data_IF_623879420181
#
_entry.id   IF_623879420181
#
_cell.length_a   1.000
_cell.length_b   1.000
_cell.length_c   1.000
_cell.angle_alpha   90.00
_cell.angle_beta   90.00
_cell.angle_gamma   90.00
#
_symmetry.space_group_name_H-M   'P 1'
#
loop_
_entity.id
_entity.type
_entity.pdbx_description
1 polymer ?
#
# COMPACT_ATOMS: atom_id res chain seq x y z
N UNK A 1 14.55 17.17 -3.68
CA UNK A 1 14.05 17.01 -4.72
C UNK A 1 12.49 15.78 -4.99
N UNK A 2 11.17 16.35 -4.55
CA UNK A 2 10.33 14.85 -5.35
C UNK A 2 10.21 14.92 -6.85
N UNK A 3 10.77 13.20 -7.31
CA UNK A 3 9.92 13.30 -8.77
C UNK A 3 8.64 12.79 -9.19
N UNK A 4 8.16 13.79 -9.46
CA UNK A 4 6.91 13.77 -10.04
C UNK A 4 6.83 12.25 -11.05
N UNK A 5 5.61 11.46 -11.24
CA UNK A 5 4.95 10.68 -12.48
C UNK A 5 4.91 11.48 -14.20
N UNK A 6 4.60 12.79 -14.08
CA UNK A 6 4.59 13.78 -14.73
C UNK A 6 6.51 14.00 -15.45
N UNK A 7 6.04 14.28 -16.82
CA UNK A 7 7.56 14.27 -17.40
C UNK A 7 7.69 15.17 -18.19
N UNK A 8 8.42 16.10 -18.10
CA UNK A 8 9.00 16.97 -19.00
C UNK A 8 10.29 16.80 -20.00
N UNK A 9 10.60 17.14 -21.16
CA UNK A 9 11.21 16.43 -22.35
C UNK A 9 11.51 14.91 -22.13
N UNK A 10 10.28 13.53 -21.49
CA UNK A 10 11.00 12.72 -21.05
C UNK A 10 11.15 12.53 -19.78
N UNK A 11 11.79 13.63 -19.13
CA UNK A 11 12.31 13.19 -17.54
C UNK A 11 11.33 13.49 -16.72
N UNK A 12 11.39 12.52 -15.93
CA UNK A 12 10.71 13.51 -14.15
C UNK A 12 10.69 14.85 -13.81
N UNK A 13 9.33 15.17 -13.62
CA UNK A 13 9.79 16.33 -12.90
C UNK A 13 9.92 16.87 -11.80
N UNK A 14 10.97 17.61 -11.72
CA UNK A 14 11.76 17.83 -10.19
C UNK A 14 11.01 18.75 -9.30
N UNK A 15 10.08 18.53 -8.36
CA UNK A 15 9.82 19.33 -7.55
C UNK A 15 10.07 19.55 -6.03
N UNK A 16 10.46 20.84 -5.82
CA UNK A 16 10.96 21.54 -4.74
C UNK A 16 10.28 20.94 -3.64
N UNK A 17 10.92 20.45 -2.10
CA UNK A 17 10.07 20.20 -1.18
C UNK A 17 11.00 20.80 0.69
N UNK A 18 10.39 21.07 1.19
CA UNK A 18 11.23 21.62 2.32
C UNK A 18 10.64 20.22 3.59
N UNK A 19 11.49 20.43 4.90
CA UNK A 19 11.31 19.16 5.94
C UNK A 19 9.94 19.47 6.59
N UNK A 20 9.20 20.17 6.46
CA UNK A 20 8.09 21.20 7.03
C UNK A 20 6.75 20.18 6.36
N UNK A 21 7.48 19.90 5.06
CA UNK A 21 6.13 19.35 4.07
C UNK A 21 5.90 18.33 4.09
N UNK A 22 6.86 17.29 5.06
CA UNK A 22 6.74 15.99 5.89
C UNK A 22 5.78 16.18 7.43
N UNK A 23 5.69 17.44 7.97
CA UNK A 23 5.01 17.37 8.80
C UNK A 23 3.14 17.73 8.41
N UNK A 24 3.08 18.22 7.42
CA UNK A 24 1.85 18.27 6.61
C UNK A 24 1.35 17.39 6.13
N UNK A 25 2.25 16.44 5.11
CA UNK A 25 1.71 15.42 5.23
C UNK A 25 1.63 13.90 6.14
N UNK A 26 2.37 14.42 6.78
CA UNK A 26 1.81 12.78 8.36
C UNK A 26 0.67 13.59 8.63
N UNK A 27 0.57 14.67 8.89
CA UNK A 27 -0.93 15.50 9.51
C UNK A 27 -2.27 14.67 8.57
N UNK A 28 -1.94 15.04 7.14
CA UNK A 28 -2.83 14.29 6.46
C UNK A 28 -2.90 12.84 6.38
N UNK A 29 -2.52 11.84 6.77
CA UNK A 29 -1.94 10.49 6.92
C UNK A 29 -3.07 10.27 8.33
N UNK A 30 -2.74 10.91 9.13
CA UNK A 30 -3.13 10.90 10.70
C UNK A 30 -4.52 11.12 10.36
N UNK A 31 -4.95 11.70 9.52
CA UNK A 31 -7.00 11.90 9.54
C UNK A 31 -7.43 10.70 9.24
N UNK A 32 -7.06 10.04 8.05
CA UNK A 32 -7.68 8.62 7.54
C UNK A 32 -8.33 7.82 8.01
N UNK A 33 -7.40 7.39 9.40
CA UNK A 33 -7.99 6.20 10.27
C UNK A 33 -8.99 7.06 11.17
N UNK A 34 -9.23 8.18 11.80
CA UNK A 34 -9.87 8.93 12.51
C UNK A 34 -11.96 8.76 12.18
N UNK A 35 -11.74 8.98 10.56
CA UNK A 35 -12.82 9.15 9.44
C UNK A 35 -12.90 7.83 8.73
N UNK A 36 -12.27 6.85 9.20
CA UNK A 36 -12.36 5.50 8.41
C UNK A 36 -12.90 4.65 9.85
N UNK A 37 -12.76 5.50 11.52
CA UNK A 37 -13.17 4.16 12.28
C UNK A 37 -15.11 4.54 13.06
N UNK A 38 -15.24 6.12 12.04
CA UNK A 38 -16.61 6.43 12.12
C UNK A 38 -17.23 5.31 11.40
N UNK A 39 -16.74 4.90 10.18
CA UNK A 39 -17.71 4.30 9.15
C UNK A 39 -17.15 2.47 9.24
N UNK A 40 -15.93 2.32 10.13
CA UNK A 40 -15.34 1.21 9.82
C UNK A 40 -14.91 0.50 11.48
N UNK A 41 -15.56 0.12 12.33
CA UNK A 41 -15.10 0.28 14.29
C UNK A 41 -14.20 -0.66 13.84
N UNK A 42 -13.16 -0.74 15.10
CA UNK A 42 -12.87 -1.77 15.73
C UNK A 42 -11.43 -2.50 14.56
N UNK A 43 -11.11 -1.34 13.72
CA UNK A 43 -9.82 -1.43 12.71
C UNK A 43 -8.24 -1.55 13.76
N UNK A 44 -8.75 -1.27 15.18
CA UNK A 44 -7.63 -1.35 16.24
C UNK A 44 -7.02 -2.34 16.67
N UNK A 45 -7.91 -3.62 16.38
CA UNK A 45 -7.84 -4.98 16.88
C UNK A 45 -7.42 -5.89 16.30
N UNK A 46 -6.31 -4.92 14.85
CA UNK A 46 -6.32 -6.12 13.93
C UNK A 46 -5.09 -5.53 13.37
N UNK A 47 -4.39 -6.11 12.30
CA UNK A 47 -3.56 -5.81 11.41
C UNK A 47 -3.42 -4.92 10.42
N UNK A 48 -2.79 -4.04 9.61
CA UNK A 48 -3.25 -3.68 7.95
C UNK A 48 -1.85 -4.43 7.24
N UNK A 49 -2.39 -5.10 6.35
CA UNK A 49 -1.58 -5.42 4.80
C UNK A 49 -1.49 -4.62 4.08
N UNK A 50 -0.90 -3.45 3.84
CA UNK A 50 -0.57 -2.53 3.40
C UNK A 50 0.81 -2.39 2.47
N UNK A 51 0.73 -3.13 1.03
CA UNK A 51 2.10 -3.12 0.06
C UNK A 51 2.81 -1.83 -0.02
N UNK A 52 4.26 -1.53 0.84
CA UNK A 52 4.64 -0.01 0.40
C UNK A 52 6.02 -0.74 -0.40
N UNK A 53 6.47 0.10 -1.56
CA UNK A 53 7.44 0.37 -1.89
C UNK A 53 8.30 1.34 -2.14
N UNK A 54 10.01 1.36 -2.28
CA UNK A 54 10.63 2.13 -1.98
C UNK A 54 11.00 1.85 -4.07
N UNK A 55 11.78 3.22 -4.55
CA UNK A 55 11.71 3.41 -5.67
C UNK A 55 13.36 3.99 -5.66
N UNK A 56 14.15 3.44 -6.55
CA UNK A 56 15.89 3.89 -6.28
C UNK A 56 15.49 5.60 -6.49
N UNK A 57 16.78 6.05 -5.85
CA UNK A 57 17.38 7.56 -5.92
C UNK A 57 18.30 7.99 -6.36
N UNK A 58 18.49 9.08 -7.09
CA UNK A 58 19.17 9.72 -7.78
C UNK A 58 19.74 11.03 -6.95
N UNK A 59 20.66 10.94 -7.45
CA UNK A 59 21.41 12.49 -6.83
C UNK A 59 21.11 13.87 -7.78
N UNK A 60 21.17 15.02 -7.66
CA UNK A 60 21.41 16.16 -8.74
C UNK A 60 22.50 16.35 -8.49
N UNK A 61 22.98 17.08 -9.58
CA UNK A 61 24.32 17.68 -9.58
C UNK A 61 24.56 18.60 -8.70
N UNK A 62 23.88 18.88 -7.31
CA UNK A 62 24.58 20.16 -6.03
C UNK A 62 24.31 18.99 -4.95
N UNK A 63 23.96 17.79 -5.46
CA UNK A 63 24.29 16.57 -4.27
C UNK A 63 22.90 16.51 -3.67
N UNK A 64 21.71 17.13 -3.71
CA UNK A 64 20.37 16.98 -3.46
C UNK A 64 19.34 15.40 -3.95
N UNK A 65 19.13 14.51 -2.57
CA UNK A 65 18.46 13.57 -3.17
C UNK A 65 17.45 13.95 -4.36
N UNK A 66 17.17 13.24 -4.83
CA UNK A 66 15.95 13.15 -5.92
C UNK A 66 15.57 12.18 -5.98
N UNK A 67 14.29 11.35 -5.13
CA UNK A 67 13.29 10.58 -5.33
C UNK A 67 11.89 10.71 -5.47
N UNK A 68 11.07 9.81 -5.73
CA UNK A 68 9.45 9.78 -5.46
C UNK A 68 8.78 10.21 -4.51
N UNK A 69 8.02 11.51 -3.84
CA UNK A 69 7.39 11.40 -2.50
C UNK A 69 7.20 10.54 -1.62
N UNK A 70 6.52 8.81 -2.20
CA UNK A 70 6.69 7.79 -1.48
C UNK A 70 7.89 7.28 -0.66
N UNK A 71 8.60 7.22 -1.73
CA UNK A 71 10.08 6.78 -1.55
C UNK A 71 10.61 7.74 -0.26
N UNK A 72 10.38 9.17 -0.48
CA UNK A 72 10.81 10.29 0.49
C UNK A 72 10.10 10.38 1.72
N UNK A 73 8.57 9.75 1.51
CA UNK A 73 7.87 9.16 3.30
C UNK A 73 8.47 8.10 3.83
N UNK A 74 8.50 7.10 3.14
CA UNK A 74 8.99 5.91 4.02
C UNK A 74 10.49 5.80 4.18
N UNK A 75 11.23 6.40 4.01
CA UNK A 75 12.68 7.02 4.59
C UNK A 75 12.92 7.45 5.77
N UNK A 76 11.71 8.39 6.02
CA UNK A 76 11.74 9.67 7.26
C UNK A 76 11.43 9.24 8.23
N UNK A 77 11.93 9.98 9.56
CA UNK A 77 11.81 9.82 10.36
C UNK A 77 10.39 9.76 11.27
N UNK A 78 9.38 10.36 10.69
CA UNK A 78 7.73 10.24 10.63
C UNK A 78 7.19 9.04 10.55
N UNK A 79 7.91 8.12 9.39
CA UNK A 79 7.85 6.92 9.01
C UNK A 79 8.68 5.75 9.77
N UNK A 80 9.95 5.82 10.30
CA UNK A 80 11.00 5.13 10.37
C UNK A 80 10.58 5.15 12.21
N UNK A 81 10.64 6.03 12.84
CA UNK A 81 10.18 6.24 13.85
C UNK A 81 9.03 7.28 14.46
N UNK A 82 7.89 6.66 13.68
CA UNK A 82 6.69 6.32 14.14
C UNK A 82 6.14 5.93 15.07
N UNK A 83 5.24 6.64 16.44
CA UNK A 83 4.60 5.89 17.44
C UNK A 83 4.31 4.52 17.01
N UNK A 84 4.32 3.72 18.21
CA UNK A 84 3.27 2.42 17.92
C UNK A 84 1.38 3.43 18.29
N UNK A 85 0.64 2.80 16.79
CA UNK A 85 -0.41 3.43 16.44
C UNK A 85 -1.60 2.01 16.39
N UNK A 86 -2.55 1.76 17.58
CA UNK A 86 -3.27 0.39 17.10
C UNK A 86 -3.76 0.27 15.28
N UNK A 87 -4.11 1.33 15.19
CA UNK A 87 -4.67 1.81 14.09
C UNK A 87 -4.19 1.84 12.53
N UNK A 88 -3.13 1.28 12.70
CA UNK A 88 -1.62 1.30 11.55
C UNK A 88 -0.42 0.33 12.65
N UNK A 89 -0.72 -0.30 12.60
CA UNK A 89 -0.31 -2.22 13.09
C UNK A 89 -0.05 -2.90 11.63
N UNK A 90 0.83 -2.15 11.02
CA UNK A 90 1.19 -3.30 9.62
C UNK A 90 1.75 -4.69 10.01
N UNK A 91 1.14 -5.62 8.99
CA UNK A 91 1.97 -6.79 8.73
C UNK A 91 3.56 -6.56 8.23
N UNK A 92 3.89 -5.86 7.09
CA UNK A 92 4.76 -5.51 6.70
C UNK A 92 6.19 -5.05 7.90
N UNK A 93 7.21 -5.81 7.95
CA UNK A 93 8.07 -5.07 9.02
C UNK A 93 9.18 -4.03 8.11
N UNK A 94 9.77 -2.81 8.37
CA UNK A 94 10.31 -1.50 7.67
C UNK A 94 11.40 -2.12 7.11
N UNK A 95 11.80 -3.32 7.40
CA UNK A 95 12.85 -3.64 6.33
C UNK A 95 12.80 -4.08 4.79
N UNK A 96 11.34 -4.82 5.30
CA UNK A 96 10.87 -5.33 3.73
C UNK A 96 10.07 -3.75 2.95
N UNK A 97 10.17 -2.97 3.28
CA UNK A 97 9.14 -2.02 2.88
C UNK A 97 10.59 -1.26 2.22
N UNK A 98 11.58 -1.06 2.85
CA UNK A 98 12.89 -0.37 2.57
C UNK A 98 13.91 -0.83 1.66
N UNK A 99 12.98 -2.07 1.25
CA UNK A 99 14.19 -2.94 0.59
C UNK A 99 14.15 -2.44 -1.31
N UNK A 100 15.33 -2.07 -1.79
CA UNK A 100 15.42 -1.12 -3.01
C UNK A 100 14.86 -2.32 -4.12
N UNK A 101 15.31 -4.22 -3.67
CA UNK A 101 14.53 -5.18 -4.86
C UNK A 101 13.34 -5.01 -4.76
N UNK A 102 12.30 -4.66 -5.90
CA UNK A 102 10.86 -5.14 -5.92
C UNK A 102 9.84 -6.11 -5.92
N UNK A 103 11.27 -7.53 -6.02
CA UNK A 103 10.57 -8.82 -6.02
C UNK A 103 11.15 -9.15 -4.92
N UNK A 104 11.67 -9.05 -3.99
CA UNK A 104 12.08 -9.53 -2.52
C UNK A 104 11.04 -8.55 -1.16
N UNK A 105 10.87 -7.12 -1.93
CA UNK A 105 10.23 -6.75 -1.15
C UNK A 105 8.57 -6.84 -1.22
N UNK A 106 8.33 -7.54 -2.21
CA UNK A 106 6.91 -8.23 -2.60
C UNK A 106 6.88 -9.05 -2.08
N UNK A 107 7.68 -10.02 -2.19
CA UNK A 107 7.62 -11.40 -1.47
C UNK A 107 7.59 -11.49 -0.40
N UNK A 108 8.63 -10.43 0.64
CA UNK A 108 8.34 -10.68 1.57
C UNK A 108 7.21 -10.04 2.53
N UNK A 109 6.18 -8.84 2.17
CA UNK A 109 5.58 -8.61 2.50
C UNK A 109 4.42 -9.36 2.37
N UNK A 110 4.26 -9.88 1.12
CA UNK A 110 2.88 -10.90 1.16
C UNK A 110 3.25 -12.13 1.99
N UNK A 111 4.53 -12.60 2.24
CA UNK A 111 4.62 -13.64 3.18
C UNK A 111 4.56 -13.49 4.45
N UNK A 112 4.23 -12.04 4.79
CA UNK A 112 4.31 -11.84 6.01
C UNK A 112 2.23 -11.43 6.51
N UNK A 113 1.89 -10.82 5.34
CA UNK A 113 0.63 -10.95 5.24
C UNK A 113 -0.01 -12.01 5.41
N UNK A 114 0.49 -13.36 4.88
CA UNK A 114 0.13 -14.90 5.31
C UNK A 114 0.46 -15.05 6.47
N UNK A 115 1.39 -14.79 6.92
CA UNK A 115 1.58 -15.59 8.19
C UNK A 115 0.37 -14.34 9.43
N UNK A 116 0.20 -13.46 8.99
CA UNK A 116 -0.25 -12.86 10.32
C UNK A 116 -2.04 -12.64 9.51
N UNK A 117 -2.58 -14.10 8.55
CA UNK A 117 -3.78 -13.63 7.89
C UNK A 117 -4.87 -13.51 8.96
N UNK A 118 -5.30 -13.80 9.58
CA UNK A 118 -6.29 -13.96 10.36
C UNK A 118 -6.22 -12.67 11.23
N UNK A 119 -5.34 -11.85 11.43
CA UNK A 119 -5.48 -10.82 12.12
C UNK A 119 -5.42 -9.45 11.32
N UNK A 120 -5.14 -10.27 9.55
CA UNK A 120 -5.88 -8.65 8.57
C UNK A 120 -7.28 -8.32 8.74
N UNK A 121 -7.46 -7.38 8.76
CA UNK A 121 -8.85 -6.41 9.07
C UNK A 121 -8.77 -5.21 7.98
N UNK A 122 -7.45 -4.78 6.92
CA UNK A 122 -7.50 -3.72 5.91
C UNK A 122 -6.38 -4.53 5.16
N UNK A 123 -6.44 -4.43 3.80
CA UNK A 123 -5.73 -4.83 2.76
C UNK A 123 -5.04 -3.77 1.68
N UNK A 124 -4.04 -3.40 1.10
CA UNK A 124 -4.50 -2.36 0.08
C UNK A 124 -2.48 -2.01 -0.54
N UNK A 125 -2.50 -1.16 -1.29
CA UNK A 125 -1.55 -0.47 -1.77
C UNK A 125 -1.64 0.96 -2.13
N UNK A 126 -0.62 1.96 -2.52
CA UNK A 126 -1.04 3.20 -2.82
C UNK A 126 -1.99 3.26 -4.09
N UNK A 127 -1.73 2.40 -5.38
CA UNK A 127 -2.99 2.07 -6.13
C UNK A 127 -3.43 1.03 -6.29
N UNK A 128 -4.22 0.72 -7.25
CA UNK A 128 -4.86 -0.33 -7.65
C UNK A 128 -4.53 -1.04 -8.23
N UNK A 129 -3.25 -1.00 -9.21
CA UNK A 129 -2.66 -1.39 -10.34
C UNK A 129 -1.55 -2.21 -9.58
N UNK A 130 -0.50 -1.95 -8.06
CA UNK A 130 -0.16 -2.33 -6.85
C UNK A 130 -0.61 -3.24 -6.87
N UNK A 131 -1.31 -3.56 -6.12
CA UNK A 131 -2.45 -4.28 -5.17
C UNK A 131 -2.78 -5.58 -6.24
N UNK A 132 -2.97 -5.47 -7.52
CA UNK A 132 -3.51 -6.42 -8.61
C UNK A 132 -2.36 -6.87 -9.09
N UNK A 133 -0.88 -6.05 -9.49
CA UNK A 133 0.73 -6.68 -9.54
C UNK A 133 0.87 -8.14 -8.47
N UNK A 134 0.70 -7.64 -7.08
CA UNK A 134 0.48 -8.47 -5.46
C UNK A 134 -0.26 -9.81 -5.79
N UNK A 135 -1.55 -9.63 -6.10
CA UNK A 135 -2.40 -10.93 -6.57
C UNK A 135 -1.91 -11.41 -7.73
N UNK A 136 -1.44 -11.37 -8.68
CA UNK A 136 -0.55 -12.19 -9.72
C UNK A 136 0.40 -12.78 -8.82
N UNK A 137 1.40 -11.85 -7.89
CA UNK A 137 2.67 -12.15 -7.88
C UNK A 137 2.65 -13.68 -6.98
N UNK A 138 1.44 -13.62 -5.99
CA UNK A 138 0.87 -14.42 -5.25
C UNK A 138 0.62 -15.70 -6.07
N UNK A 139 -0.44 -15.62 -6.96
CA UNK A 139 -0.43 -16.75 -7.90
C UNK A 139 0.24 -17.05 -8.32
N UNK A 140 1.69 -16.87 -8.68
CA UNK A 140 2.79 -17.55 -9.22
C UNK A 140 3.79 -17.78 -7.94
N UNK A 141 3.52 -17.79 -6.49
CA UNK A 141 4.68 -18.05 -5.74
C UNK A 141 3.84 -18.52 -4.40
N UNK A 142 2.61 -19.00 -4.82
CA UNK A 142 1.96 -19.24 -3.63
C UNK A 142 3.11 -20.64 -2.78
N UNK A 143 2.68 -21.71 -3.85
CA UNK A 143 3.68 -22.95 -2.98
C UNK A 143 5.33 -22.18 -2.50
N UNK A 144 5.84 -21.50 -3.40
CA UNK A 144 7.13 -20.99 -2.20
C UNK A 144 6.76 -20.46 -0.72
N UNK A 145 5.81 -19.73 -0.80
CA UNK A 145 5.20 -19.38 0.83
C UNK A 145 4.74 -20.14 1.41
N UNK A 146 3.98 -21.23 1.06
CA UNK A 146 3.77 -22.52 1.81
C UNK A 146 4.88 -23.37 2.05
N UNK A 147 5.97 -23.66 1.17
CA UNK A 147 7.19 -23.99 1.62
C UNK A 147 7.63 -23.73 3.05
N UNK A 148 8.61 -22.15 2.47
CA UNK A 148 9.01 -21.17 3.66
C UNK A 148 8.02 -21.41 4.92
N UNK A 149 6.63 -21.11 4.63
CA UNK A 149 5.62 -21.23 6.53
C UNK A 149 5.95 -22.44 7.01
N UNK A 150 5.90 -23.04 6.10
CA UNK A 150 5.96 -24.91 6.36
C UNK A 150 7.27 -25.30 7.54
N UNK A 151 8.08 -24.81 6.62
CA UNK A 151 10.07 -25.14 6.68
C UNK A 151 10.20 -24.70 8.01
N UNK A 152 9.73 -23.30 8.52
CA UNK A 152 10.27 -22.23 9.05
C UNK A 152 11.08 -21.63 8.44
N UNK A 153 11.79 -21.56 7.36
CA UNK A 153 12.54 -21.14 6.25
C UNK A 153 12.53 -20.46 5.27
N UNK A 154 13.42 -19.17 5.33
CA UNK A 154 13.27 -17.90 4.08
C UNK A 154 13.81 -18.77 2.63
N UNK A 155 12.84 -18.57 1.76
CA UNK A 155 13.89 -18.80 0.25
C UNK A 155 14.61 -18.32 0.14
N UNK A 156 15.97 -18.71 0.06
CA UNK A 156 17.24 -18.30 -0.45
C UNK A 156 17.15 -17.33 -1.78
N UNK A 157 16.17 -17.15 -2.43
CA UNK A 157 15.72 -15.77 -2.88
C UNK A 157 15.95 -14.39 -2.30
N UNK A 158 15.77 -14.86 -1.32
CA UNK A 158 15.90 -13.48 -0.49
C UNK A 158 17.26 -13.02 0.20
N UNK A 159 17.97 -12.39 -0.56
CA UNK A 159 19.53 -11.82 -0.40
C UNK A 159 19.35 -10.79 0.34
N UNK A 160 18.57 -9.68 0.68
CA UNK A 160 18.83 -8.47 1.31
C UNK A 160 19.04 -8.93 2.48
N UNK A 161 20.06 -8.26 3.46
CA UNK A 161 19.91 -8.76 4.75
C UNK A 161 19.06 -8.64 5.31
N UNK A 162 18.46 -7.29 5.23
CA UNK A 162 17.79 -6.42 6.29
C UNK A 162 16.36 -7.63 6.37
N UNK A 163 15.98 -7.70 4.97
CA UNK A 163 14.99 -8.83 5.00
C UNK A 163 14.96 -10.08 5.16
N UNK A 164 16.04 -10.72 5.09
CA UNK A 164 16.68 -11.82 5.66
C UNK A 164 15.93 -12.16 6.97
N UNK A 165 17.00 -11.19 7.95
CA UNK A 165 16.70 -11.41 9.04
C UNK A 165 15.60 -10.82 10.20
N UNK A 166 14.98 -9.62 9.49
CA UNK A 166 13.51 -9.62 10.08
C UNK A 166 12.46 -10.47 9.81
N UNK A 167 12.58 -11.52 8.56
CA UNK A 167 11.68 -12.19 8.06
C UNK A 167 12.02 -13.71 8.33
N UNK A 168 12.73 -14.08 8.77
CA UNK A 168 13.54 -15.02 9.85
C UNK A 168 12.66 -15.08 11.15
N UNK A 169 12.83 -14.20 11.47
CA UNK A 169 12.09 -13.59 13.01
C UNK A 169 10.70 -13.66 13.15
N UNK A 170 10.10 -13.17 11.91
CA UNK A 170 8.51 -12.87 11.80
C UNK A 170 8.02 -14.87 11.44
N UNK A 171 8.95 -15.25 10.42
CA UNK A 171 8.36 -16.61 9.92
C UNK A 171 8.02 -17.78 11.15
N UNK A 172 9.23 -18.00 11.78
CA UNK A 172 9.48 -18.44 13.53
C UNK A 172 9.67 -19.84 13.32
N UNK A 173 9.33 -20.71 14.03
CA UNK A 173 9.29 -21.99 14.26
C UNK A 173 8.32 -23.00 12.51
N UNK A 174 8.80 -23.89 11.89
CA UNK A 174 7.79 -24.32 11.13
C UNK A 174 6.42 -24.43 11.68
N UNK A 175 5.55 -23.75 10.66
CA UNK A 175 4.10 -24.23 11.06
C UNK A 175 3.31 -24.73 9.68
N UNK A 176 3.20 -26.28 9.84
CA UNK A 176 2.67 -27.10 9.00
C UNK A 176 1.25 -26.79 8.44
N UNK A 177 0.31 -26.57 9.47
CA UNK A 177 -0.71 -26.16 9.61
C UNK A 177 -1.43 -25.35 8.97
N UNK A 178 -0.76 -23.77 8.61
CA UNK A 178 -1.16 -22.98 8.57
C UNK A 178 -0.84 -22.98 6.91
N UNK A 179 -0.19 -23.67 6.30
CA UNK A 179 0.92 -23.64 4.78
C UNK A 179 -0.43 -24.34 4.14
N UNK A 180 -0.46 -25.58 4.63
CA UNK A 180 -1.85 -26.64 4.48
C UNK A 180 -2.89 -25.93 4.17
N UNK A 181 -3.62 -25.04 5.26
CA UNK A 181 -4.61 -24.21 4.69
C UNK A 181 -4.72 -23.21 3.54
N UNK A 182 -3.52 -22.59 3.81
CA UNK A 182 -3.23 -21.61 2.56
C UNK A 182 -2.90 -22.33 1.30
N UNK A 183 -2.22 -23.44 1.06
CA UNK A 183 -2.32 -24.54 0.24
C UNK A 183 -3.64 -24.95 -0.80
N UNK A 184 -4.41 -25.44 0.48
CA UNK A 184 -5.69 -25.55 0.28
C UNK A 184 -6.66 -24.36 -0.55
N UNK A 185 -6.77 -23.24 0.13
CA UNK A 185 -7.30 -21.97 -0.59
C UNK A 185 -6.72 -21.89 -1.72
N UNK A 186 -5.30 -21.81 -2.30
CA UNK A 186 -4.77 -21.64 -3.73
C UNK A 186 -4.76 -22.72 -4.41
N UNK A 187 -4.62 -23.88 -3.86
CA UNK A 187 -4.50 -25.01 -5.16
C UNK A 187 -6.67 -25.78 -5.22
N UNK A 188 -7.27 -24.97 -4.97
CA UNK A 188 -8.64 -25.58 -4.87
C UNK A 188 -9.54 -24.77 -5.92
N UNK A 189 -8.84 -23.84 -6.58
CA UNK A 189 -9.18 -22.76 -7.14
C UNK A 189 -8.84 -23.05 -8.73
N UNK A 190 -10.57 -23.13 -9.40
CA UNK A 190 -10.21 -23.30 -10.74
C UNK A 190 -10.05 -21.92 -11.40
N UNK A 191 -10.53 -21.12 -10.32
CA UNK A 191 -10.88 -19.50 -10.48
C UNK A 191 -10.37 -18.28 -9.30
N UNK A 192 -9.67 -17.64 -9.79
CA UNK A 192 -8.73 -16.94 -8.16
C UNK A 192 -10.28 -15.83 -8.01
N UNK A 193 -11.70 -15.82 -8.41
CA UNK A 193 -12.66 -15.08 -7.56
C UNK A 193 -12.35 -15.29 -6.09
N UNK A 194 -12.76 -14.24 -5.61
CA UNK A 194 -12.94 -13.75 -4.08
C UNK A 194 -11.45 -14.68 -3.20
N UNK A 195 -10.11 -14.84 -3.77
CA UNK A 195 -9.21 -15.03 -3.25
C UNK A 195 -8.70 -14.22 -2.03
N UNK A 196 -9.13 -12.70 -1.74
CA UNK A 196 -8.82 -11.68 -1.00
C UNK A 196 -9.30 -12.58 -0.04
N UNK A 197 -10.76 -12.55 -0.15
CA UNK A 197 -11.76 -13.08 1.07
C UNK A 197 -11.33 -14.61 1.71
N UNK A 198 -10.90 -15.41 0.68
CA UNK A 198 -10.12 -16.83 1.37
C UNK A 198 -8.91 -16.76 2.40
N UNK A 199 -8.07 -15.77 1.28
CA UNK A 199 -6.92 -15.93 2.49
C UNK A 199 -6.65 -14.88 3.76
N UNK A 200 -7.31 -13.62 2.96
CA UNK A 200 -7.45 -12.54 4.61
C UNK A 200 -9.13 -12.92 5.09
N UNK A 201 -9.99 -13.83 5.39
CA UNK A 201 -11.08 -14.01 6.04
C UNK A 201 -11.78 -12.68 7.03
N UNK A 202 -11.09 -12.01 7.42
CA UNK A 202 -11.55 -10.80 8.47
C UNK A 202 -10.83 -9.73 7.83
N UNK A 203 -10.74 -9.42 6.71
CA UNK A 203 -10.73 -8.07 6.29
C UNK A 203 -11.91 -7.64 5.90
N UNK A 204 -12.25 -6.08 5.81
CA UNK A 204 -13.22 -5.26 5.88
C UNK A 204 -13.35 -4.59 5.08
N UNK A 205 -12.18 -4.29 4.37
CA UNK A 205 -11.98 -3.10 2.83
C UNK A 205 -10.86 -3.35 2.29
N UNK A 206 -10.47 -2.94 1.16
CA UNK A 206 -9.52 -2.81 -0.19
C UNK A 206 -9.22 -1.25 -0.07
N UNK A 207 -7.85 -1.21 0.69
CA UNK A 207 -7.39 0.40 0.55
C UNK A 207 -6.94 0.83 -0.80
N UNK A 208 -7.27 1.42 -2.06
CA UNK A 208 -6.54 1.73 -2.91
C UNK A 208 -6.73 3.18 -3.63
N UNK A 209 -5.89 3.79 -4.81
CA UNK A 209 -6.59 4.90 -5.77
C UNK A 209 -7.85 3.63 -6.40
N UNK A 210 -8.71 3.99 -6.97
CA UNK A 210 -9.39 3.53 -8.01
C UNK A 210 -10.31 4.82 -8.77
N UNK A 211 -9.78 6.01 -8.14
CA UNK A 211 -10.43 7.23 -9.16
C UNK A 211 -9.19 7.96 -10.60
N UNK A 212 -9.79 7.99 -11.32
CA UNK A 212 -9.03 8.24 -12.40
C UNK A 212 -8.58 7.23 -13.32
N UNK A 213 -7.33 7.57 -13.48
CA UNK A 213 -7.35 6.13 -14.84
C UNK A 213 -6.92 4.88 -13.62
N UNK A 214 -7.03 4.89 -12.69
CA UNK A 214 -6.96 3.64 -11.90
C UNK A 214 -8.71 2.76 -11.94
N UNK A 215 -9.77 3.67 -12.06
CA UNK A 215 -10.90 3.18 -12.32
C UNK A 215 -11.14 1.60 -13.28
N UNK A 216 -10.16 1.60 -14.44
CA UNK A 216 -9.61 0.70 -15.09
C UNK A 216 -10.25 -0.94 -14.37
N UNK A 217 -9.15 -0.52 -13.37
CA UNK A 217 -8.83 -1.88 -12.30
C UNK A 217 -10.06 -2.44 -11.25
N UNK A 218 -10.97 -1.63 -11.39
CA UNK A 218 -12.45 -1.44 -10.08
C UNK A 218 -12.61 -2.74 -10.59
N UNK A 219 -13.20 -3.54 -11.87
CA UNK A 219 -13.57 -4.80 -12.08
C UNK A 219 -12.91 -5.93 -11.35
N UNK A 220 -11.35 -5.72 -12.01
CA UNK A 220 -10.63 -6.87 -11.79
C UNK A 220 -10.61 -7.09 -10.05
N UNK A 221 -10.39 -5.50 -9.24
CA UNK A 221 -10.29 -5.55 -7.63
C UNK A 221 -12.03 -7.03 -7.40
N UNK A 222 -12.89 -5.78 -7.70
CA UNK A 222 -14.30 -7.00 -7.49
C UNK A 222 -14.30 -7.97 -7.85
N UNK A 223 -13.36 -8.68 -8.73
CA UNK A 223 -13.59 -10.09 -9.04
C UNK A 223 -13.03 -10.74 -7.75
N UNK A 224 -11.15 -10.14 -7.55
CA UNK A 224 -10.43 -11.05 -6.21
C UNK A 224 -10.96 -11.06 -5.23
N UNK A 225 -12.18 -9.75 -4.89
CA UNK A 225 -12.51 -9.87 -3.67
C UNK A 225 -14.03 -10.75 -3.22
N UNK A 226 -14.87 -11.11 -4.31
CA UNK A 226 -15.97 -11.73 -4.85
C UNK A 226 -16.82 -10.56 -3.95
N UNK A 227 -17.13 -9.15 -4.83
CA UNK A 227 -17.29 -7.64 -4.62
C UNK A 227 -17.86 -7.86 -3.04
N UNK A 228 -17.76 -8.50 -2.26
CA UNK A 228 -17.59 -8.64 -1.03
C UNK A 228 -17.02 -7.69 -0.01
N UNK A 229 -16.00 -6.76 -0.45
CA UNK A 229 -15.29 -5.68 0.04
C UNK A 229 -15.15 -4.49 -0.37
N UNK A 230 -15.82 -3.23 0.02
CA UNK A 230 -15.72 -1.94 -0.74
C UNK A 230 -14.58 -1.63 -0.77
N UNK A 231 -14.11 -0.57 -1.95
CA UNK A 231 -12.95 -0.26 -2.50
C UNK A 231 -12.84 1.48 -1.30
N UNK A 232 -11.95 1.49 -0.51
CA UNK A 232 -11.61 2.53 -0.40
C UNK A 232 -10.27 3.24 -0.91
N UNK A 233 -11.17 5.15 -1.21
CA UNK A 233 -9.54 5.58 -1.94
C UNK A 233 -9.67 6.51 -0.71
N UNK A 234 -8.56 6.63 0.06
CA UNK A 234 -8.50 7.59 1.21
C UNK A 234 -8.53 8.86 1.37
N UNK A 235 -7.41 9.32 0.27
CA UNK A 235 -7.00 10.60 0.30
C UNK A 235 -6.16 11.14 -1.55
N UNK A 236 -6.22 12.02 -1.64
CA UNK A 236 -5.55 12.62 -2.96
C UNK A 236 -4.44 13.25 -2.64
N UNK A 237 -3.29 13.52 -3.76
CA UNK A 237 -1.97 13.72 -3.23
C UNK A 237 -1.13 13.65 -4.67
N UNK A 238 -0.24 14.73 -4.61
CA UNK A 238 1.12 14.53 -5.51
C UNK A 238 2.19 14.66 -4.95
N UNK A 239 3.48 14.55 -6.02
CA UNK A 239 4.57 15.15 -5.46
C UNK A 239 4.84 16.62 -5.09
N UNK A 240 3.65 17.66 -5.30
CA UNK A 240 3.84 18.85 -5.13
C UNK A 240 3.07 19.48 -4.12
N UNK A 241 2.31 18.37 -4.16
CA UNK A 241 1.09 19.04 -2.27
C UNK A 241 0.36 17.72 -2.11
N UNK A 242 0.03 17.33 -1.02
CA UNK A 242 -0.88 16.57 -0.68
C UNK A 242 -2.17 17.53 -0.21
N UNK A 243 -3.49 17.19 -0.71
CA UNK A 243 -3.83 17.65 -1.28
C UNK A 243 -5.71 17.65 -0.25
N UNK A 244 -5.72 16.52 -0.12
CA UNK A 244 -6.89 16.22 0.54
C UNK A 244 -7.53 14.60 0.64
N UNK A 245 -8.76 14.85 1.88
CA UNK A 245 -9.33 13.07 2.17
C UNK A 245 -10.64 12.81 1.87
N UNK A 246 -10.84 11.63 1.59
CA UNK A 246 -12.82 11.30 1.50
C UNK A 246 -13.11 11.02 2.48
N UNK A 247 -13.96 11.93 2.98
CA UNK A 247 -15.05 12.25 4.38
C UNK A 247 -15.80 11.00 4.18
N UNK A 248 -16.13 10.58 2.59
CA UNK A 248 -17.37 9.73 3.10
C UNK A 248 -16.23 8.30 2.53
N UNK A 249 -15.17 7.70 2.87
CA UNK A 249 -14.55 6.76 2.63
C UNK A 249 -15.40 5.51 2.23
N UNK A 250 -16.49 5.18 2.71
CA UNK A 250 -17.37 3.77 1.78
C UNK A 250 -18.32 4.39 0.19
N UNK A 251 -18.72 5.38 -0.31
CA UNK A 251 -19.41 5.66 -1.22
C UNK A 251 -18.87 4.35 -2.56
N UNK A 252 -19.61 4.67 -3.48
CA UNK A 252 -19.21 3.78 -4.79
C UNK A 252 -17.62 4.32 -5.22
N UNK A 253 -17.02 3.45 -6.07
CA UNK A 253 -15.61 4.32 -6.62
C UNK A 253 -16.02 5.07 -7.18
N UNK A 254 -17.24 5.71 -7.64
CA UNK A 254 -17.68 6.23 -8.76
C UNK A 254 -17.92 7.94 -8.13
N UNK A 255 -18.72 7.70 -7.32
CA UNK A 255 -19.07 8.65 -6.46
C UNK A 255 -17.88 9.58 -5.41
N UNK A 256 -16.79 8.69 -5.42
CA UNK A 256 -15.67 9.19 -4.82
C UNK A 256 -15.52 10.75 -5.21
N UNK A 257 -15.29 11.75 -3.58
CA UNK A 257 -15.02 13.33 -3.68
C UNK A 257 -14.33 13.15 -2.42
N UNK A 258 -12.66 14.39 -3.33
CA UNK A 258 -11.92 14.42 -2.15
C UNK A 258 -12.67 15.93 -1.53
N UNK A 259 -11.97 15.63 -0.34
CA UNK A 259 -12.17 17.36 0.60
C UNK A 259 -10.67 17.92 0.74
N UNK A 260 -10.20 19.02 0.12
CA UNK A 260 -9.28 19.57 0.32
C UNK A 260 -9.08 20.39 1.62
N UNK A 261 -7.68 19.89 1.95
CA UNK A 261 -7.68 20.61 3.40
C UNK A 261 -6.66 21.55 3.28
N UNK A 262 -7.57 22.72 3.79
CA UNK A 262 -7.26 24.32 3.67
C UNK A 262 -5.62 24.84 4.35
N UNK A 263 -5.21 23.99 5.42
CA UNK A 263 -3.77 23.89 5.94
C UNK A 263 -2.93 23.18 5.06
N UNK A 264 -3.04 22.85 4.04
CA UNK A 264 -2.39 21.70 3.26
C UNK A 264 -1.32 22.99 2.00
N UNK A 265 -2.05 24.17 1.58
CA UNK A 265 -1.74 25.10 0.71
C UNK A 265 -2.56 26.06 0.55
N UNK A 266 -2.57 27.26 -0.23
CA UNK A 266 -3.07 28.54 -0.57
C UNK A 266 -3.72 27.55 -1.99
N UNK A 267 -5.16 27.35 -2.30
CA UNK A 267 -5.17 26.63 -3.28
C UNK A 267 -6.57 27.60 -4.88
N UNK A 268 -6.28 28.02 -5.56
CA UNK A 268 -6.53 28.15 -6.55
C UNK A 268 -7.19 27.78 -7.67
N UNK A 269 -8.62 27.81 -8.43
CA UNK A 269 -8.89 27.65 -9.37
C UNK A 269 -9.40 28.40 -10.45
N UNK A 270 -8.80 27.37 -11.42
CA UNK A 270 -9.28 27.87 -12.97
C UNK A 270 -9.75 27.70 -14.16
N UNK A 271 -11.35 28.19 -13.97
CA UNK A 271 -12.54 27.86 -14.58
C UNK A 271 -12.07 26.60 -15.94
N UNK A 272 -12.29 25.54 -16.03
CA UNK A 272 -12.70 25.21 -17.59
C UNK A 272 -13.32 25.78 -17.85
N UNK A 273 -13.42 26.09 -19.24
CA UNK A 273 -14.61 26.95 -20.19
C UNK A 273 -15.63 25.71 -20.87
N UNK A 274 -16.57 26.27 -21.28
CA UNK A 274 -17.50 25.23 -21.55
C UNK A 274 -17.32 24.52 -22.92
N UNK A 275 -15.62 24.29 -23.25
CA UNK A 275 -15.08 23.29 -24.11
C UNK A 275 -14.39 22.40 -23.62
N UNK A 276 -13.90 22.11 -22.41
CA UNK A 276 -13.06 21.88 -21.28
C UNK A 276 -11.48 22.06 -21.55
N UNK A 277 -11.13 22.56 -22.30
CA UNK A 277 -9.82 22.78 -22.73
C UNK A 277 -9.07 23.81 -22.02
N UNK A 278 -7.78 23.67 -20.93
CA UNK A 278 -6.90 25.21 -21.03
C UNK A 278 -6.33 25.68 -21.78
#
# INVERSE_FOLDING_TARGET
>A
MLCSSGTSAGEPKLIPSIAEDLDRRTFLYNLIMPIMNQHVPGLDEGKAMYLYFVKAEMSTPIGLPARTVLTSYYKSAHFKHRPHDPFNDFTSPDAAILCYDSDQSMYCQLLAGLIHRQRVLRLGAVFASALLRAITFLERHWRDFCRDIRAGELNDGITDPGCRSTMLDLIGPPHPDLAEEIEDICSQTTSWKGIICRLWPNAKYIEAVVTGSMSQYVPALKYYSDEKLPLVCPMYASSECYFGVNVNPLCEPSEVSFTLMPNMGYFEFIPLGKTGRC
#
